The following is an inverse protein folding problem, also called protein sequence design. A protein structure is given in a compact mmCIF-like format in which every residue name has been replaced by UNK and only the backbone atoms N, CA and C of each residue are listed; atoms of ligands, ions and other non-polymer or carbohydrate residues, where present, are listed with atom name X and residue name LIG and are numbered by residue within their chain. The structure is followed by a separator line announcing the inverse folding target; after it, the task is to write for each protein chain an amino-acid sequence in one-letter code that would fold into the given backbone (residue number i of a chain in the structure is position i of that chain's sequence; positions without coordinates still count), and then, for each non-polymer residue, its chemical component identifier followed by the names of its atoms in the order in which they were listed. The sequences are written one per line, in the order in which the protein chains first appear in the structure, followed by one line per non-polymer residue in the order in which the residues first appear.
data_IF_522863984104
#
_entry.id   IF_522863984104
#
_cell.length_a   1.000
_cell.length_b   1.000
_cell.length_c   1.000
_cell.angle_alpha   90.00
_cell.angle_beta   90.00
_cell.angle_gamma   90.00
#
_symmetry.space_group_name_H-M   'P 1'
#
loop_
_entity.id
_entity.type
_entity.pdbx_description
1 polymer ?
#
# COMPACT_ATOMS: atom_id res chain seq x y z
N UNK A 1 0.16 -6.67 -6.03
CA UNK A 1 -0.42 -5.46 -5.98
C UNK A 1 0.29 -4.38 -6.60
N UNK A 2 -0.29 -3.59 -7.31
CA UNK A 2 0.16 -2.64 -8.96
C UNK A 2 1.42 -1.99 -7.96
N UNK A 3 2.29 -1.60 -8.67
CA UNK A 3 3.83 -1.09 -8.73
C UNK A 3 3.80 0.34 -8.61
N UNK A 4 4.59 0.96 -7.73
CA UNK A 4 4.32 2.56 -7.82
C UNK A 4 5.46 3.31 -8.59
N UNK A 5 4.86 3.96 -9.49
CA UNK A 5 6.00 4.73 -10.61
C UNK A 5 7.17 5.20 -10.14
N UNK A 6 6.85 6.01 -8.57
CA UNK A 6 8.88 6.43 -8.16
C UNK A 6 9.77 5.26 -8.22
N UNK A 7 9.28 3.73 -7.26
CA UNK A 7 10.03 2.98 -6.92
C UNK A 7 9.97 2.66 -8.23
N UNK A 8 9.60 2.10 -9.31
CA UNK A 8 9.90 1.84 -10.96
C UNK A 8 11.06 2.38 -11.48
N UNK A 9 11.23 4.00 -11.32
CA UNK A 9 12.09 4.38 -11.82
C UNK A 9 13.49 4.87 -10.82
N UNK A 10 12.96 4.06 -9.29
CA UNK A 10 14.35 4.19 -8.17
C UNK A 10 15.17 2.65 -8.29
N UNK A 11 15.85 2.66 -7.11
CA UNK A 11 16.23 1.04 -6.56
C UNK A 11 15.56 0.06 -7.01
N UNK A 12 14.24 -0.43 -7.00
CA UNK A 12 13.50 -1.20 -6.63
C UNK A 12 13.12 -1.85 -8.09
N UNK A 13 12.88 -0.67 -9.29
CA UNK A 13 12.57 -1.33 -10.18
C UNK A 13 11.04 -1.72 -9.76
N UNK A 14 10.25 -2.34 -11.24
CA UNK A 14 8.82 -3.11 -11.29
C UNK A 14 8.27 -4.36 -10.36
N UNK A 15 7.37 -4.47 -10.26
CA UNK A 15 6.83 -5.35 -9.75
C UNK A 15 6.15 -6.69 -10.30
N UNK A 16 6.82 -6.20 -11.55
CA UNK A 16 6.24 -7.68 -12.45
C UNK A 16 6.56 -9.26 -12.27
N UNK A 17 7.86 -9.21 -11.24
CA UNK A 17 8.19 -10.40 -11.42
C UNK A 17 9.28 -11.17 -11.82
N UNK A 18 9.74 -12.91 -11.76
CA UNK A 18 10.79 -13.06 -12.87
C UNK A 18 10.19 -14.64 -13.03
N UNK A 19 11.62 -15.33 -13.96
CA UNK A 19 10.82 -16.62 -14.56
C UNK A 19 9.95 -16.54 -15.38
N UNK A 20 9.26 -17.89 -15.07
CA UNK A 20 8.28 -18.29 -15.58
C UNK A 20 6.96 -17.40 -15.28
N UNK A 21 6.98 -17.24 -13.47
CA UNK A 21 5.80 -16.86 -12.97
C UNK A 21 5.53 -15.30 -13.37
N UNK A 22 6.57 -14.75 -14.03
CA UNK A 22 6.13 -13.48 -14.76
C UNK A 22 5.02 -13.22 -15.02
N UNK A 23 4.31 -11.87 -14.45
CA UNK A 23 2.84 -11.28 -15.18
C UNK A 23 2.95 -10.66 -16.06
N UNK A 24 2.30 -10.72 -16.98
CA UNK A 24 2.09 -9.80 -18.76
C UNK A 24 0.90 -8.82 -18.62
N UNK A 25 0.73 -7.57 -19.09
CA UNK A 25 1.91 -6.99 -20.00
C UNK A 25 2.87 -6.22 -18.72
N UNK A 26 4.12 -6.95 -18.58
CA UNK A 26 5.03 -5.91 -17.72
C UNK A 26 5.28 -4.65 -17.76
N UNK A 27 5.54 -3.87 -18.64
CA UNK A 27 5.53 -2.44 -19.04
C UNK A 27 4.34 -1.96 -18.87
N UNK A 28 2.83 -1.94 -19.13
CA UNK A 28 2.04 -1.16 -18.45
C UNK A 28 1.85 -1.97 -17.14
N UNK A 29 2.39 -2.53 -16.48
CA UNK A 29 2.06 -2.70 -15.10
C UNK A 29 2.96 -1.91 -14.16
N UNK A 30 3.75 -1.77 -15.00
CA UNK A 30 5.07 -0.92 -14.12
C UNK A 30 4.82 0.76 -14.36
N UNK A 31 3.94 1.20 -15.16
CA UNK A 31 3.71 2.46 -15.84
C UNK A 31 2.69 2.97 -14.78
N UNK A 32 1.60 3.44 -15.89
CA UNK A 32 -0.15 4.05 -15.47
C UNK A 32 -0.90 2.85 -15.33
N UNK A 33 -0.41 1.81 -16.28
CA UNK A 33 -1.77 0.56 -16.15
C UNK A 33 -3.00 0.75 -16.31
N UNK A 34 -4.16 0.62 -15.51
CA UNK A 34 -5.12 0.97 -15.92
C UNK A 34 -5.71 2.33 -15.26
N UNK A 35 -4.72 2.88 -14.61
CA UNK A 35 -4.65 4.40 -14.01
C UNK A 35 -5.47 4.64 -12.20
N UNK A 36 -5.65 3.25 -11.28
CA UNK A 36 -6.06 2.92 -10.17
C UNK A 36 -4.73 3.78 -9.45
N UNK A 37 -4.01 3.96 -9.63
CA UNK A 37 -2.73 5.46 -8.89
C UNK A 37 -3.00 6.66 -9.06
N UNK A 38 -3.87 6.54 -10.63
CA UNK A 38 -3.98 8.41 -10.79
C UNK A 38 -5.66 8.16 -10.26
N UNK A 39 -6.22 7.51 -10.41
CA UNK A 39 -7.46 7.74 -9.56
C UNK A 39 -7.40 8.30 -7.93
N UNK A 40 -6.40 7.49 -7.56
CA UNK A 40 -6.21 7.87 -6.16
C UNK A 40 -5.80 8.70 -5.70
N UNK A 41 -4.54 9.13 -6.40
CA UNK A 41 -4.16 10.98 -6.39
C UNK A 41 -4.73 11.74 -6.48
N UNK A 42 -5.69 11.19 -7.83
CA UNK A 42 -7.08 12.55 -7.88
C UNK A 42 -7.99 13.04 -7.04
N UNK A 43 -8.27 11.66 -6.18
CA UNK A 43 -9.04 12.07 -5.15
C UNK A 43 -8.08 12.15 -3.97
N UNK A 44 -7.39 12.13 -3.80
CA UNK A 44 -6.45 12.59 -2.67
C UNK A 44 -6.10 14.06 -2.60
N UNK A 45 -5.78 14.59 -3.88
CA UNK A 45 -5.64 16.06 -4.17
C UNK A 45 -6.93 16.60 -4.33
N UNK A 46 -7.96 16.23 -4.80
CA UNK A 46 -9.45 16.97 -4.43
C UNK A 46 -9.97 17.20 -3.07
N UNK A 47 -9.56 16.15 -2.51
CA UNK A 47 -10.06 16.31 -1.02
C UNK A 47 -8.88 17.72 -0.26
N UNK A 48 -7.54 17.50 -0.91
CA UNK A 48 -6.90 18.65 0.03
C UNK A 48 -7.16 20.26 -0.76
N UNK A 49 -7.72 19.91 -2.00
CA UNK A 49 -8.34 21.23 -2.59
C UNK A 49 -9.47 22.02 -2.09
N UNK A 50 -10.11 20.82 -1.70
CA UNK A 50 -11.50 21.42 -1.23
C UNK A 50 -11.47 21.55 0.28
N UNK A 51 -10.59 20.88 0.88
CA UNK A 51 -10.17 21.59 2.38
C UNK A 51 -9.63 22.72 2.31
N UNK A 52 -8.72 23.53 1.28
CA UNK A 52 -8.10 24.76 1.25
C UNK A 52 -9.14 25.44 0.90
N UNK A 53 -9.64 25.56 -0.15
CA UNK A 53 -10.87 26.21 -0.61
C UNK A 53 -11.94 26.25 0.55
N UNK A 54 -12.68 25.47 1.27
CA UNK A 54 -13.58 25.74 2.56
C UNK A 54 -12.87 26.76 3.75
N UNK A 55 -11.56 26.67 3.57
CA UNK A 55 -10.65 27.45 4.57
C UNK A 55 -10.66 28.72 3.96
N UNK A 56 -10.79 28.71 2.59
CA UNK A 56 -10.48 30.35 1.74
C UNK A 56 -12.22 31.05 1.75
N UNK A 57 -13.40 30.54 1.29
CA UNK A 57 -14.42 30.80 1.49
C UNK A 57 -15.35 30.92 2.58
N UNK A 58 -15.01 31.32 3.41
CA UNK A 58 -15.61 31.25 4.83
C UNK A 58 -15.20 30.85 6.16
N UNK A 59 -14.90 29.34 5.60
CA UNK A 59 -14.50 28.24 6.77
C UNK A 59 -15.71 28.24 7.84
N UNK A 60 -16.38 27.71 7.41
CA UNK A 60 -17.78 27.58 8.05
C UNK A 60 -18.07 26.45 9.32
N UNK A 61 -16.85 25.82 8.92
CA UNK A 61 -16.65 24.23 10.23
C UNK A 61 -15.12 24.53 11.03
N UNK A 62 -14.82 25.98 10.88
CA UNK A 62 -14.31 26.40 12.06
C UNK A 62 -12.69 25.75 11.96
N UNK A 63 -12.21 25.28 11.01
CA UNK A 63 -10.67 24.58 10.63
C UNK A 63 -9.92 25.52 11.22
N UNK A 64 -8.71 25.38 11.90
CA UNK A 64 -7.73 25.95 12.44
C UNK A 64 -6.71 25.49 11.45
N UNK A 65 -6.44 26.34 10.63
CA UNK A 65 -5.14 26.45 9.40
C UNK A 65 -3.68 25.59 9.95
N UNK A 66 -3.70 25.45 11.43
CA UNK A 66 -2.28 24.74 11.80
C UNK A 66 -2.82 23.58 12.32
N UNK A 67 -3.97 22.83 12.07
CA UNK A 67 -4.61 21.74 12.52
C UNK A 67 -5.17 20.67 11.38
N UNK A 68 -4.35 21.35 10.15
CA UNK A 68 -4.63 20.70 8.88
C UNK A 68 -3.71 19.25 8.63
N UNK A 69 -4.32 17.93 8.81
CA UNK A 69 -3.67 16.89 9.19
C UNK A 69 -3.75 16.00 7.55
N UNK A 70 -4.56 16.71 6.75
CA UNK A 70 -4.82 16.07 5.34
C UNK A 70 -3.34 16.60 4.13
N UNK A 71 -2.94 15.54 3.55
CA UNK A 71 -1.59 15.59 2.46
C UNK A 71 -2.04 16.00 1.67
N UNK A 72 -1.19 16.38 0.38
CA UNK A 72 -1.47 16.05 -0.78
C UNK A 72 -0.42 15.09 -1.23
N UNK A 73 -0.40 14.27 -2.23
CA UNK A 73 0.03 12.82 -2.72
C UNK A 73 0.48 13.16 -4.24
N UNK A 74 1.49 12.47 -4.72
CA UNK A 74 2.09 12.44 -5.78
C UNK A 74 2.97 10.94 -6.21
N UNK A 75 2.92 10.20 -7.41
CA UNK A 75 3.10 8.75 -6.89
C UNK A 75 4.79 8.72 -7.95
N UNK A 76 5.61 9.51 -7.16
CA UNK A 76 6.77 9.67 -7.79
C UNK A 76 7.61 10.25 -5.85
N UNK A 77 8.96 9.92 -6.30
CA UNK A 77 10.03 9.68 -4.81
C UNK A 77 10.47 11.13 -4.91
N UNK A 78 9.70 12.32 -4.39
CA UNK A 78 10.12 13.78 -4.44
C UNK A 78 10.75 14.02 -3.24
N UNK A 79 11.86 14.44 -2.93
CA UNK A 79 12.38 14.51 -1.62
C UNK A 79 12.19 16.28 -1.32
N UNK A 80 12.54 17.28 -2.11
CA UNK A 80 12.14 18.46 -2.05
C UNK A 80 10.60 18.95 -1.92
N UNK A 81 9.42 18.09 -2.02
CA UNK A 81 8.56 18.25 -1.77
C UNK A 81 7.82 17.40 -0.39
N UNK A 82 8.90 16.96 0.61
CA UNK A 82 8.46 16.62 1.58
C UNK A 82 8.42 17.78 2.86
N UNK A 83 8.69 19.26 3.00
CA UNK A 83 8.28 19.80 3.50
C UNK A 83 8.08 21.37 2.65
N UNK A 84 6.90 21.79 2.55
CA UNK A 84 6.21 23.03 1.45
C UNK A 84 5.83 24.12 2.19
N UNK A 85 6.09 25.50 1.62
CA UNK A 85 4.85 26.41 2.25
C UNK A 85 3.72 26.48 0.82
N UNK A 86 2.18 26.39 1.09
CA UNK A 86 1.54 26.66 0.57
C UNK A 86 0.83 27.78 0.55
N UNK A 87 0.34 28.45 -0.29
CA UNK A 87 -0.62 29.32 -0.03
C UNK A 87 -0.03 31.22 -0.47
N UNK A 88 1.22 30.69 -0.42
CA UNK A 88 2.17 31.96 -1.39
C UNK A 88 1.42 32.53 -2.26
N UNK A 89 1.46 34.22 -2.13
CA UNK A 89 1.04 35.18 -2.94
C UNK A 89 0.15 36.24 -2.43
N UNK A 90 -1.17 35.79 -3.63
CA UNK A 90 -2.04 36.76 -2.97
C UNK A 90 -3.44 36.81 -2.10
N UNK A 91 -3.92 37.21 -1.89
CA UNK A 91 -5.06 36.97 -0.67
C UNK A 91 -6.35 36.07 -1.26
N UNK A 92 -5.98 35.95 -2.60
CA UNK A 92 -7.00 34.78 -3.17
C UNK A 92 -6.12 33.52 -3.41
N UNK A 93 -4.73 33.43 -3.07
CA UNK A 93 -3.78 32.24 -3.08
C UNK A 93 -4.26 31.15 -2.06
N UNK A 94 -4.97 31.30 -0.96
CA UNK A 94 -5.04 30.49 -0.04
C UNK A 94 -4.37 30.99 1.24
N UNK A 95 -4.75 30.18 2.46
CA UNK A 95 -4.33 30.77 3.35
C UNK A 95 -2.79 29.62 3.74
N UNK A 96 -1.55 30.58 3.73
CA UNK A 96 -0.43 30.19 4.13
C UNK A 96 0.29 29.28 5.46
N UNK A 97 0.34 28.01 5.04
CA UNK A 97 0.57 26.81 5.81
C UNK A 97 1.84 26.12 5.37
N UNK A 98 2.64 25.50 6.52
CA UNK A 98 3.20 23.91 6.03
C UNK A 98 2.37 23.07 5.92
N UNK A 99 3.03 22.58 4.50
CA UNK A 99 2.30 20.82 3.63
C UNK A 99 3.27 20.25 3.32
N UNK A 100 2.95 19.00 2.72
CA UNK A 100 4.12 18.28 2.12
C UNK A 100 3.15 17.02 1.29
N UNK A 101 3.69 16.49 0.19
CA UNK A 101 3.77 15.54 -0.87
C UNK A 101 3.77 14.27 0.09
N UNK A 102 2.60 12.99 0.32
CA UNK A 102 3.16 11.80 0.69
C UNK A 102 2.92 11.26 -1.25
N UNK A 103 3.81 10.05 -0.98
CA UNK A 103 3.70 9.38 -2.36
C UNK A 103 2.29 8.65 -2.09
N UNK A 104 1.72 8.24 -3.48
CA UNK A 104 0.41 8.04 -3.52
C UNK A 104 0.20 6.84 -3.04
N UNK A 105 0.98 5.80 -2.86
CA UNK A 105 1.18 4.43 -2.22
C UNK A 105 0.83 4.85 -0.63
N UNK A 106 1.07 6.10 -0.02
CA UNK A 106 1.23 6.15 1.37
C UNK A 106 -0.35 6.80 1.93
N UNK A 107 -0.92 7.26 0.81
CA UNK A 107 -2.52 7.93 1.10
C UNK A 107 -3.59 6.96 1.79
N UNK A 108 -3.79 7.27 2.37
CA UNK A 108 -5.00 6.70 3.13
C UNK A 108 -6.09 5.76 2.47
N UNK A 109 -6.50 6.91 1.13
CA UNK A 109 -7.54 6.44 0.02
C UNK A 109 -6.74 4.77 -0.76
N UNK A 110 -5.60 4.49 -0.73
CA UNK A 110 -4.73 3.67 -0.96
C UNK A 110 -4.98 2.81 0.44
N UNK A 111 -5.20 2.62 1.33
CA UNK A 111 -5.37 1.53 2.00
C UNK A 111 -7.03 1.17 2.45
N UNK A 112 -7.64 2.44 2.48
CA UNK A 112 -9.51 2.34 2.12
C UNK A 112 -9.91 1.43 0.85
N UNK A 113 -8.97 1.78 -0.38
CA UNK A 113 -9.61 1.21 -1.52
C UNK A 113 -9.49 -0.29 -1.10
N UNK A 114 -7.99 -0.92 -0.95
CA UNK A 114 -7.48 -2.25 -0.50
C UNK A 114 -8.46 -2.49 0.60
N UNK A 115 -9.34 -2.17 1.39
CA UNK A 115 -9.91 -3.21 2.24
C UNK A 115 -11.30 -2.64 2.34
N UNK A 116 -11.78 -1.99 1.41
CA UNK A 116 -13.37 -1.71 0.76
C UNK A 116 -14.24 -3.06 0.47
N UNK A 117 -15.46 -3.81 0.54
CA UNK A 117 -16.14 -4.46 0.74
C UNK A 117 -16.82 -4.24 -0.84
N UNK A 118 -16.73 -3.02 -1.05
CA UNK A 118 -17.96 -2.31 -2.19
C UNK A 118 -17.91 -1.19 -2.52
N UNK A 119 -18.76 -0.58 -3.31
CA UNK A 119 -18.69 0.86 -3.51
C UNK A 119 -19.11 1.70 -2.53
N UNK A 120 -20.16 1.22 -1.77
CA UNK A 120 -21.13 1.84 -0.37
C UNK A 120 -20.03 1.85 0.76
N UNK A 121 -19.42 0.59 1.05
CA UNK A 121 -18.48 0.58 2.51
C UNK A 121 -17.06 1.43 1.57
N UNK A 122 -16.69 1.68 0.33
CA UNK A 122 -15.84 2.57 -0.21
C UNK A 122 -15.77 3.99 0.52
N UNK A 123 -17.06 4.78 0.30
CA UNK A 123 -17.80 5.59 0.44
C UNK A 123 -17.72 6.09 1.90
N UNK A 124 -18.58 5.12 2.79
CA UNK A 124 -18.70 5.31 4.07
C UNK A 124 -16.95 5.38 4.95
N UNK A 125 -16.13 4.57 4.09
CA UNK A 125 -14.86 4.24 4.67
C UNK A 125 -14.31 5.84 4.01
N UNK A 126 -14.08 6.18 3.50
CA UNK A 126 -13.49 7.87 2.58
C UNK A 126 -14.12 9.46 3.59
N UNK A 127 -15.79 8.90 3.75
CA UNK A 127 -16.51 9.85 4.84
C UNK A 127 -15.82 10.45 6.21
N UNK A 128 -15.20 9.46 6.42
CA UNK A 128 -14.65 9.55 7.87
C UNK A 128 -13.01 9.85 7.99
N UNK A 129 -12.42 9.65 6.87
CA UNK A 129 -10.94 10.59 6.67
C UNK A 129 -10.88 11.74 7.46
N UNK A 130 -9.95 11.97 8.61
CA UNK A 130 -10.32 13.31 9.74
C UNK A 130 -9.29 14.52 8.49
N UNK A 131 -9.46 14.63 8.17
CA UNK A 131 -8.90 16.34 6.81
C UNK A 131 -7.83 17.16 8.23
N UNK A 132 -8.36 17.55 9.10
CA UNK A 132 -8.22 18.65 10.34
C UNK A 132 -9.21 18.31 11.47
N UNK A 133 -8.50 19.79 12.43
CA UNK A 133 -9.42 19.67 14.14
C UNK A 133 -9.36 21.28 13.64
N UNK A 134 -10.80 21.54 14.25
CA UNK A 134 -11.64 22.60 14.20
C UNK A 134 -10.73 23.74 15.25
N UNK A 135 -10.75 25.05 15.84
CA UNK A 135 -10.35 25.62 16.82
C UNK A 135 -10.97 25.17 17.94
N UNK A 136 -11.94 24.54 18.13
CA UNK A 136 -12.49 23.76 19.27
C UNK A 136 -11.68 22.18 19.61
N UNK A 137 -10.87 21.86 18.76
CA UNK A 137 -10.11 21.06 18.96
C UNK A 137 -10.87 19.45 18.36
N UNK A 138 -12.37 19.44 17.64
CA UNK A 138 -12.88 18.73 17.56
C UNK A 138 -11.95 18.35 15.81
N UNK A 139 -12.41 16.42 15.63
CA UNK A 139 -12.19 16.35 14.18
C UNK A 139 -12.83 16.80 12.94
N UNK A 140 -12.35 17.23 11.95
CA UNK A 140 -13.06 17.35 11.02
C UNK A 140 -13.06 16.51 9.71
N UNK A 141 -13.92 15.88 9.07
CA UNK A 141 -14.01 14.73 8.36
C UNK A 141 -14.15 14.96 7.14
N UNK A 142 -13.73 14.26 6.18
CA UNK A 142 -14.79 14.65 4.53
C UNK A 142 -16.13 14.20 4.55
N UNK A 143 -16.46 14.00 5.00
CA UNK A 143 -18.06 13.51 4.94
C UNK A 143 -18.63 14.88 5.19
N UNK A 144 -17.74 16.16 6.57
CA UNK A 144 -18.20 17.55 6.58
C UNK A 144 -17.91 18.62 5.21
N UNK A 145 -16.47 18.01 4.87
CA UNK A 145 -16.77 18.38 3.97
C UNK A 145 -17.30 18.30 2.62
N UNK A 146 -18.06 17.56 2.63
CA UNK A 146 -19.34 16.59 1.69
C UNK A 146 -18.14 16.18 0.25
N UNK A 147 -17.19 15.71 0.46
CA UNK A 147 -16.33 15.55 -0.66
C UNK A 147 -16.31 13.78 -0.88
N UNK A 148 -16.97 12.88 -0.29
CA UNK A 148 -17.12 12.15 -0.42
C UNK A 148 -17.75 11.03 -1.50
N UNK A 149 -18.35 11.89 -1.92
CA UNK A 149 -19.25 11.73 -3.40
C UNK A 149 -18.65 12.14 -4.63
N UNK A 150 -17.65 12.72 -4.78
CA UNK A 150 -16.89 13.33 -5.61
C UNK A 150 -15.66 12.29 -6.00
N UNK A 151 -14.96 12.04 -4.64
CA UNK A 151 -13.79 10.81 -4.61
C UNK A 151 -14.39 9.93 -4.60
N UNK A 152 -15.52 9.35 -4.50
CA UNK A 152 -16.46 7.83 -4.79
C UNK A 152 -16.63 8.00 -6.16
N UNK A 153 -16.99 9.11 -6.94
CA UNK A 153 -16.84 8.79 -8.46
C UNK A 153 -15.32 8.64 -9.01
N UNK A 154 -14.15 9.69 -8.68
CA UNK A 154 -12.57 9.54 -9.27
C UNK A 154 -12.78 7.84 -9.24
N UNK A 155 -12.96 7.16 -7.82
CA UNK A 155 -12.34 5.84 -7.52
C UNK A 155 -13.34 4.64 -8.01
N UNK A 156 -14.21 4.77 -8.86
CA UNK A 156 -15.43 4.25 -9.27
C UNK A 156 -15.36 2.92 -10.43
N UNK A 157 -14.25 3.01 -11.11
CA UNK A 157 -13.39 2.43 -11.88
C UNK A 157 -12.04 1.74 -11.19
N UNK A 158 -11.15 2.27 -10.39
CA UNK A 158 -9.98 2.09 -9.49
C UNK A 158 -10.83 1.01 -8.23
N UNK A 159 -11.83 0.70 -8.10
CA UNK A 159 -12.52 -0.22 -6.81
C UNK A 159 -12.06 -1.88 -7.74
N UNK A 160 -12.73 -2.19 -8.81
CA UNK A 160 -12.21 -3.02 -9.49
C UNK A 160 -11.31 -3.78 -10.04
N UNK A 161 -10.66 -4.94 -9.42
CA UNK A 161 -9.60 -5.60 -9.49
C UNK A 161 -9.00 -6.01 -10.74
N UNK A 162 -8.13 -5.92 -11.12
CA UNK A 162 -7.48 -6.37 -12.99
C UNK A 162 -7.60 -7.51 -12.86
N UNK A 163 -7.30 -8.13 -13.53
CA UNK A 163 -7.82 -9.41 -13.94
C UNK A 163 -6.11 -9.47 -15.44
N UNK A 164 -5.11 -9.97 -15.06
CA UNK A 164 -4.05 -10.36 -16.05
C UNK A 164 -3.61 -12.01 -15.97
N UNK A 165 -2.83 -12.53 -16.27
CA UNK A 165 -1.53 -13.52 -16.35
C UNK A 165 -0.11 -13.71 -16.26
N UNK A 166 0.00 -14.36 -16.36
CA UNK A 166 1.84 -15.01 -16.04
C UNK A 166 2.45 -15.42 -17.67
N UNK A 167 3.45 -15.61 -17.61
CA UNK A 167 4.10 -16.65 -18.77
C UNK A 167 3.61 -17.15 -19.37
N UNK A 168 3.02 -18.37 -18.50
CA UNK A 168 2.38 -19.35 -17.98
C UNK A 168 0.78 -19.71 -18.08
N UNK A 169 0.16 -18.63 -18.29
CA UNK A 169 -1.39 -18.36 -18.35
C UNK A 169 -1.72 -18.49 -17.33
N UNK A 170 -1.19 -18.37 -16.32
CA UNK A 170 -1.78 -18.33 -14.46
C UNK A 170 -2.52 -17.44 -14.59
N UNK A 171 -3.90 -16.91 -14.09
CA UNK A 171 -4.64 -16.28 -13.96
C UNK A 171 -4.26 -15.45 -12.57
N UNK A 172 -3.97 -13.89 -12.75
CA UNK A 172 -3.72 -13.23 -11.63
C UNK A 172 -4.33 -11.95 -11.24
N UNK A 173 -4.61 -11.51 -10.05
CA UNK A 173 -5.49 -10.36 -9.85
C UNK A 173 -4.74 -9.58 -9.02
N UNK A 174 -4.20 -8.35 -9.98
CA UNK A 174 -3.35 -7.08 -9.39
C UNK A 174 -4.55 -5.99 -9.02
N UNK A 175 -4.42 -5.58 -7.90
CA UNK A 175 -5.14 -4.60 -7.37
C UNK A 175 -4.54 -3.71 -6.28
N UNK A 176 -4.40 -2.79 -6.23
CA UNK A 176 -4.03 -1.70 -4.91
C UNK A 176 -2.36 -1.78 -5.14
N UNK A 177 -1.93 -1.32 -4.43
CA UNK A 177 -0.24 -0.92 -3.91
C UNK A 177 0.24 -0.59 -2.47
N UNK A 178 -0.80 -0.71 -1.32
CA UNK A 178 -0.13 0.05 -0.16
C UNK A 178 0.91 -0.63 0.38
N UNK A 179 1.57 0.00 0.51
CA UNK A 179 3.54 -0.46 1.09
C UNK A 179 3.05 -0.96 2.92
N UNK A 180 3.71 -1.76 2.91
CA UNK A 180 3.57 -2.70 4.29
C UNK A 180 4.43 -2.09 5.51
N UNK A 181 5.32 -1.17 4.98
CA UNK A 181 5.79 -0.36 6.48
C UNK A 181 5.06 1.30 6.36
N UNK A 182 3.87 1.23 5.87
CA UNK A 182 2.96 2.25 6.17
C UNK A 182 1.00 1.91 6.36
N UNK A 183 0.87 1.00 5.75
CA UNK A 183 -0.50 0.51 5.47
C UNK A 183 -0.21 -1.37 5.58
N UNK A 184 -1.01 -1.79 5.30
CA UNK A 184 -0.98 -3.28 5.64
C UNK A 184 -0.41 -4.67 4.94
N UNK A 185 0.12 -3.68 3.16
CA UNK A 185 0.97 -4.34 2.54
C UNK A 185 0.68 -5.41 1.59
N UNK A 186 -0.78 -5.60 1.17
CA UNK A 186 -0.99 -6.42 0.42
C UNK A 186 -1.84 -5.77 -0.57
N UNK A 187 -2.26 -7.26 -1.25
CA UNK A 187 -3.49 -6.71 -2.43
C UNK A 187 -4.98 -6.62 -1.39
N UNK A 188 -5.58 -6.11 -2.58
CA UNK A 188 -7.14 -5.88 -1.65
C UNK A 188 -7.98 -7.22 -1.58
N UNK A 189 -8.63 -6.60 -0.50
CA UNK A 189 -10.25 -7.57 -0.06
C UNK A 189 -10.55 -8.17 -1.27
N UNK A 190 -11.26 -7.09 -2.00
CA UNK A 190 -11.85 -8.15 -3.42
C UNK A 190 -10.92 -8.59 -4.07
N UNK A 191 -9.91 -8.91 -4.51
CA UNK A 191 -8.94 -9.28 -5.33
C UNK A 191 -8.94 -10.88 -4.86
N UNK A 192 -8.67 -10.74 -3.46
CA UNK A 192 -8.51 -12.01 -2.73
C UNK A 192 -9.51 -12.72 -2.62
N UNK A 193 -10.96 -11.94 -2.45
CA UNK A 193 -12.67 -12.41 -2.20
C UNK A 193 -12.67 -13.51 -3.55
N UNK A 194 -11.87 -12.49 -4.72
CA UNK A 194 -12.42 -12.97 -5.96
C UNK A 194 -11.98 -13.77 -6.71
N UNK A 195 -10.55 -14.05 -6.79
CA UNK A 195 -9.89 -15.06 -6.53
C UNK A 195 -10.39 -16.84 -5.97
N UNK A 196 -10.47 -16.21 -4.75
CA UNK A 196 -11.35 -17.36 -3.98
C UNK A 196 -12.50 -17.82 -4.63
N UNK A 197 -13.14 -17.59 -5.16
CA UNK A 197 -14.38 -17.67 -6.00
C UNK A 197 -14.24 -18.05 -6.78
N UNK A 198 -12.82 -17.70 -7.72
CA UNK A 198 -12.58 -18.45 -9.14
C UNK A 198 -11.84 -19.38 -9.30
N UNK A 199 -11.36 -19.72 -8.31
CA UNK A 199 -9.98 -20.71 -8.23
C UNK A 199 -9.98 -21.92 -7.23
N UNK A 200 -9.88 -22.84 -7.50
CA UNK A 200 -9.97 -24.25 -6.53
C UNK A 200 -8.05 -24.15 -5.52
N UNK A 201 -7.37 -23.22 -5.84
CA UNK A 201 -6.30 -22.70 -4.88
C UNK A 201 -6.31 -21.38 -5.41
N UNK A 202 -6.04 -20.48 -4.02
CA UNK A 202 -5.54 -18.85 -4.00
C UNK A 202 -4.09 -19.05 -3.56
N UNK A 203 -3.62 -18.55 -4.43
CA UNK A 203 -2.09 -17.66 -3.64
C UNK A 203 -2.04 -16.44 -3.38
N UNK A 204 -1.99 -15.63 -2.62
CA UNK A 204 -1.81 -14.49 -1.76
C UNK A 204 -0.60 -13.87 -1.39
N UNK A 205 -0.58 -12.74 -1.28
CA UNK A 205 1.55 -12.52 -0.52
C UNK A 205 0.90 -11.78 0.09
N UNK A 206 2.09 -11.37 1.26
CA UNK A 206 2.11 -10.22 2.46
C UNK A 206 3.78 -9.79 2.05
N UNK A 207 3.44 -8.60 1.78
CA UNK A 207 4.86 -7.77 1.75
C UNK A 207 5.90 -7.54 2.70
N UNK A 208 7.35 -7.39 2.38
CA UNK A 208 8.21 -7.32 3.13
C UNK A 208 8.42 -8.59 4.24
N UNK A 209 9.30 -8.67 5.21
CA UNK A 209 9.82 -10.04 6.02
C UNK A 209 8.36 -10.19 6.63
N UNK A 210 8.01 -11.57 7.55
CA UNK A 210 6.88 -12.09 8.14
C UNK A 210 7.04 -11.35 9.29
N UNK A 211 7.50 -10.74 9.98
CA UNK A 211 7.75 -10.09 11.40
C UNK A 211 6.82 -8.78 11.04
N UNK A 212 6.60 -8.42 9.68
CA UNK A 212 5.71 -6.94 9.39
C UNK A 212 4.68 -7.76 8.69
N UNK A 213 5.19 -7.90 7.28
CA UNK A 213 3.99 -8.55 6.66
C UNK A 213 2.87 -9.24 6.82
N UNK A 214 3.10 -10.73 6.93
CA UNK A 214 2.54 -11.44 8.04
C UNK A 214 1.89 -11.01 8.86
N UNK A 215 2.32 -10.43 9.89
CA UNK A 215 1.68 -9.80 10.69
C UNK A 215 0.20 -8.88 10.09
N UNK A 216 0.16 -7.89 9.44
CA UNK A 216 -0.03 -6.91 9.11
C UNK A 216 -1.58 -7.96 8.23
N UNK A 217 -1.26 -8.56 7.19
CA UNK A 217 -1.81 -9.83 6.40
C UNK A 217 -3.11 -10.36 7.55
N UNK A 218 -2.26 -11.26 8.46
CA UNK A 218 -3.14 -11.71 9.64
C UNK A 218 -4.47 -10.69 10.46
N UNK A 219 -3.23 -9.65 10.97
CA UNK A 219 -4.20 -9.23 12.01
C UNK A 219 -5.06 -8.06 11.41
N UNK A 220 -4.70 -7.54 10.07
CA UNK A 220 -5.58 -6.39 9.99
C UNK A 220 -6.54 -7.03 8.76
N UNK A 221 -5.78 -7.58 7.45
CA UNK A 221 -6.38 -7.55 6.43
C UNK A 221 -7.38 -9.43 6.37
N UNK A 222 -7.33 -10.03 6.90
CA UNK A 222 -7.96 -11.68 7.25
C UNK A 222 -8.38 -11.32 8.21
N UNK A 223 -8.65 -10.18 9.45
CA UNK A 223 -10.02 -9.89 10.30
C UNK A 223 -10.40 -8.98 9.88
N UNK A 224 -10.15 -8.21 8.86
CA UNK A 224 -11.58 -7.20 8.37
C UNK A 224 -11.85 -8.03 7.23
N UNK A 225 -11.87 -9.09 7.05
CA UNK A 225 -12.00 -9.48 5.55
C UNK A 225 -12.86 -10.51 5.98
N UNK A 226 -12.37 -11.57 6.80
CA UNK A 226 -12.97 -12.80 7.66
C UNK A 226 -12.57 -13.74 6.67
N UNK A 227 -10.99 -13.94 6.63
CA UNK A 227 -10.37 -14.32 5.76
C UNK A 227 -9.44 -15.48 6.42
N UNK A 228 -9.16 -16.68 6.39
CA UNK A 228 -8.29 -17.65 6.84
C UNK A 228 -7.68 -18.55 6.07
N UNK A 229 -6.50 -18.00 5.67
CA UNK A 229 -5.43 -18.93 5.53
C UNK A 229 -5.24 -20.39 5.56
N UNK A 230 -5.14 -21.58 4.53
CA UNK A 230 -5.11 -22.80 5.22
C UNK A 230 -3.66 -23.30 5.27
N UNK A 231 -2.59 -22.53 4.31
CA UNK A 231 -1.58 -23.29 4.39
C UNK A 231 -0.17 -21.12 5.02
N UNK A 232 1.07 -21.40 4.95
CA UNK A 232 1.62 -20.55 4.46
C UNK A 232 3.31 -20.87 4.41
N UNK A 233 3.29 -20.40 3.19
CA UNK A 233 4.71 -20.69 2.29
C UNK A 233 5.89 -19.50 2.69
N UNK A 234 6.83 -19.64 3.73
CA UNK A 234 7.73 -18.70 4.00
C UNK A 234 8.88 -18.85 3.20
N UNK A 235 9.40 -17.50 2.46
CA UNK A 235 10.21 -17.61 1.28
C UNK A 235 11.89 -17.21 2.33
N UNK A 236 12.75 -18.16 1.78
CA UNK A 236 14.02 -18.15 2.99
C UNK A 236 14.83 -18.07 1.66
N UNK A 237 15.93 -17.13 1.26
CA UNK A 237 17.05 -16.77 0.91
C UNK A 237 18.03 -17.17 1.25
N UNK A 238 19.11 -17.92 0.69
CA UNK A 238 20.39 -18.20 1.25
C UNK A 238 21.68 -16.98 1.64
N UNK A 239 21.11 -15.72 0.44
CA UNK A 239 21.71 -14.73 0.52
C UNK A 239 21.39 -14.04 2.29
N UNK A 240 19.57 -13.97 2.67
CA UNK A 240 19.16 -13.63 3.65
C UNK A 240 19.70 -14.08 4.68
N UNK A 241 19.83 -15.33 4.78
CA UNK A 241 20.23 -16.23 6.28
C UNK A 241 22.06 -15.80 6.56
N UNK A 242 22.78 -15.94 5.27
CA UNK A 242 24.09 -15.33 5.27
C UNK A 242 24.38 -14.00 5.85
N UNK A 243 23.74 -13.52 5.33
CA UNK A 243 23.25 -11.74 5.51
C UNK A 243 22.76 -11.74 7.65
N UNK A 244 21.80 -12.02 7.44
CA UNK A 244 21.41 -12.66 8.94
C UNK A 244 22.88 -13.35 9.94
N UNK A 245 23.56 -14.10 9.65
CA UNK A 245 24.62 -14.36 10.36
C UNK A 245 25.87 -13.24 10.36
N UNK A 246 25.77 -12.45 9.58
CA UNK A 246 26.97 -11.63 9.98
C UNK A 246 27.90 -11.59 8.79
N UNK A 247 27.67 -11.92 7.36
CA UNK A 247 28.42 -12.16 6.01
C UNK A 247 28.00 -10.06 5.89
N UNK A 248 28.76 -9.86 5.13
CA UNK A 248 28.76 -7.99 4.55
C UNK A 248 27.94 -8.18 2.94
N UNK A 249 27.45 -7.35 2.95
CA UNK A 249 26.40 -7.31 1.24
C UNK A 249 27.43 -7.25 0.49
N UNK A 250 28.48 -7.20 0.39
CA UNK A 250 29.59 -7.18 -0.90
C UNK A 250 29.63 -8.72 -1.11
N UNK A 251 29.43 -9.68 -0.32
CA UNK A 251 30.62 -10.57 -0.01
C UNK A 251 29.23 -12.08 0.16
N UNK A 252 27.97 -11.66 0.35
CA UNK A 252 27.26 -12.34 -0.04
C UNK A 252 26.94 -13.22 -1.46
N UNK A 253 27.88 -13.48 -2.16
CA UNK A 253 28.24 -14.65 -3.32
C UNK A 253 28.78 -15.73 -2.93
N UNK A 254 29.62 -15.59 -2.47
CA UNK A 254 30.79 -16.38 -1.63
C UNK A 254 30.25 -17.50 -0.83
N UNK A 255 30.44 -18.89 -0.74
CA UNK A 255 30.20 -19.58 0.29
C UNK A 255 30.44 -19.45 2.01
N UNK A 256 29.46 -19.38 2.77
CA UNK A 256 30.07 -19.05 3.98
C UNK A 256 29.14 -19.95 4.84
N UNK A 257 29.36 -21.36 5.36
CA UNK A 257 27.90 -22.24 5.74
C UNK A 257 28.21 -22.27 7.49
N UNK A 258 29.20 -20.76 8.20
CA UNK A 258 28.88 -21.07 9.41
C UNK A 258 28.57 -19.67 9.69
N UNK A 259 28.27 -18.59 8.79
CA UNK A 259 26.99 -17.86 8.95
C UNK A 259 25.55 -18.11 8.36
N UNK A 260 25.72 -19.00 7.42
CA UNK A 260 24.72 -19.38 7.41
C UNK A 260 23.91 -20.37 8.61
N UNK A 261 24.70 -21.36 8.75
CA UNK A 261 24.12 -22.35 10.14
C UNK A 261 23.95 -20.96 11.91
N UNK A 262 24.34 -19.92 11.67
CA UNK A 262 23.96 -18.23 12.45
C UNK A 262 22.92 -17.65 12.12
N UNK A 263 22.74 -17.63 10.73
CA UNK A 263 21.36 -17.24 10.76
C UNK A 263 20.33 -17.78 10.34
N UNK A 264 20.45 -19.26 10.50
CA UNK A 264 19.26 -20.05 10.39
C UNK A 264 18.20 -19.90 12.10
N UNK A 265 18.51 -19.22 12.64
CA UNK A 265 17.77 -18.78 14.06
C UNK A 265 16.92 -17.90 13.49
N UNK A 266 16.71 -16.68 12.74
CA UNK A 266 16.29 -15.67 12.86
C UNK A 266 15.35 -16.29 11.68
N UNK A 267 15.81 -17.25 10.47
CA UNK A 267 14.38 -18.11 10.12
C UNK A 267 13.34 -19.18 11.12
N UNK A 268 14.08 -19.52 12.06
CA UNK A 268 13.55 -20.51 13.18
C UNK A 268 12.00 -19.42 13.85
N UNK A 269 12.27 -18.55 14.03
CA UNK A 269 11.93 -16.92 14.77
C UNK A 269 10.85 -16.82 14.23
N UNK A 270 10.65 -16.42 12.35
CA UNK A 270 10.05 -16.27 11.51
C UNK A 270 8.76 -17.54 11.41
N UNK A 271 9.08 -18.91 11.47
CA UNK A 271 8.11 -19.98 11.73
C UNK A 271 8.03 -20.23 13.15
N UNK A 272 8.47 -19.72 13.67
CA UNK A 272 7.56 -19.50 15.42
C UNK A 272 6.12 -18.66 15.45
N UNK A 273 7.04 -17.39 14.67
CA UNK A 273 5.94 -16.28 14.80
C UNK A 273 4.27 -16.72 14.06
N UNK A 274 4.82 -17.10 12.58
CA UNK A 274 3.72 -17.45 11.80
C UNK A 274 2.69 -18.66 12.56
N UNK A 275 3.61 -19.64 13.19
CA UNK A 275 3.12 -20.70 14.17
C UNK A 275 1.99 -20.31 15.27
N UNK A 276 2.07 -19.67 15.76
CA UNK A 276 1.02 -18.51 16.32
C UNK A 276 -0.49 -18.03 16.38
N UNK A 277 -0.54 -18.28 14.88
CA UNK A 277 -2.01 -18.15 14.13
C UNK A 277 -2.13 -19.51 13.66
N UNK A 278 -1.63 -20.60 14.45
CA UNK A 278 -2.60 -21.86 13.90
C UNK A 278 -2.32 -22.51 12.73
N UNK A 279 -2.06 -21.87 11.82
CA UNK A 279 -1.49 -22.14 10.47
C UNK A 279 -0.19 -23.15 9.79
N UNK A 280 -0.42 -24.04 9.21
CA UNK A 280 0.77 -24.91 8.61
C UNK A 280 1.61 -23.83 7.95
N UNK A 281 3.20 -24.42 8.40
CA UNK A 281 3.84 -23.28 7.31
C UNK A 281 5.05 -23.82 6.47
N UNK A 282 4.85 -24.10 5.98
CA UNK A 282 6.10 -24.77 4.85
C UNK A 282 7.15 -23.63 4.52
N UNK A 283 8.30 -24.02 4.36
CA UNK A 283 9.63 -22.91 4.01
C UNK A 283 10.01 -23.33 2.54
N UNK A 284 10.09 -22.75 2.03
CA UNK A 284 11.13 -22.55 0.53
C UNK A 284 12.08 -21.87 0.90
N UNK A 285 13.10 -22.35 -0.02
CA UNK A 285 14.50 -21.92 0.02
C UNK A 285 14.61 -21.52 -1.61
N UNK A 286 14.89 -19.92 -1.47
CA UNK A 286 15.68 -19.54 -2.73
C UNK A 286 17.15 -19.46 -2.44
N UNK A 287 17.71 -20.50 -3.56
CA UNK A 287 19.06 -20.67 -3.62
C UNK A 287 19.34 -19.33 -4.49
N UNK A 288 20.13 -18.15 -4.99
CA UNK A 288 20.43 -18.00 -5.44
C UNK A 288 22.32 -18.52 -5.62
N UNK A 289 22.59 -18.74 -7.17
CA UNK A 289 24.05 -19.17 -6.93
C UNK A 289 24.83 -17.80 -7.06
#
# INVERSE_FOLDING_TARGET
REPSLGPCFGIKGGAAGGGYAQVVPMEDLNLHFTGDFHAITSANNLLAAMLDNHIQQGNTLGIDPRQVVWKRCVDMNDRVLRNIVVGLGRKTDGMVREDHFVITVASEIMAILCLADDLADLKRRLGRIIVAYNFKGEPVTADDLQATGAMAALLKDAIKPNLIQTLEHTPALVHGGPFANIAHGCNSVRATKMALKLSDITVTEAGFGADLGAEKFFDIKCRMAGLKPDAVVLVATVRALKYNGGVAKADLAEENLDALAKGIVNLEKHIENIQKYGVPVIVTLNSFV
#
